data_IF_025576300312
#
_entry.id   IF_025576300312
#
_cell.length_a   1.000
_cell.length_b   1.000
_cell.length_c   1.000
_cell.angle_alpha   90.00
_cell.angle_beta   90.00
_cell.angle_gamma   90.00
#
_symmetry.space_group_name_H-M   'P 1'
#
loop_
_entity.id
_entity.type
_entity.pdbx_description
1 polymer ?
#
# COMPACT_ATOMS: atom_id res chain seq x y z
N UNK A 1 -14.66 -39.38 -36.15
CA UNK A 1 -15.29 -38.10 -36.13
C UNK A 1 -14.41 -37.65 -34.43
N UNK A 2 -13.67 -36.22 -34.57
CA UNK A 2 -13.07 -35.61 -33.79
C UNK A 2 -13.99 -35.32 -32.86
N UNK A 3 -13.83 -35.35 -31.21
CA UNK A 3 -14.63 -34.50 -30.75
C UNK A 3 -14.02 -33.09 -30.25
N UNK A 4 -14.66 -31.93 -30.97
CA UNK A 4 -13.89 -30.75 -30.70
C UNK A 4 -14.06 -30.56 -29.57
N UNK A 5 -13.28 -30.68 -28.36
CA UNK A 5 -13.48 -29.89 -26.60
C UNK A 5 -13.15 -28.63 -26.93
N UNK A 6 -14.77 -28.03 -26.55
CA UNK A 6 -14.60 -26.69 -26.41
C UNK A 6 -14.40 -26.45 -25.20
N UNK A 7 -13.38 -25.56 -25.03
CA UNK A 7 -12.38 -24.82 -23.86
C UNK A 7 -13.26 -23.75 -23.99
N UNK A 8 -14.44 -23.62 -23.05
CA UNK A 8 -15.25 -22.49 -22.35
C UNK A 8 -14.00 -21.93 -21.47
N UNK A 9 -13.55 -21.22 -22.00
CA UNK A 9 -12.73 -20.29 -20.64
C UNK A 9 -13.86 -19.75 -20.28
N UNK A 10 -14.00 -19.83 -18.67
CA UNK A 10 -15.09 -19.56 -17.58
C UNK A 10 -15.32 -18.07 -17.10
N UNK A 11 -16.41 -17.51 -17.74
CA UNK A 11 -16.43 -15.96 -17.79
C UNK A 11 -16.22 -15.64 -16.66
N UNK A 12 -15.58 -15.11 -15.74
CA UNK A 12 -15.14 -14.99 -14.25
C UNK A 12 -15.89 -13.84 -14.14
N UNK A 13 -17.18 -14.28 -12.49
CA UNK A 13 -18.05 -12.64 -12.63
C UNK A 13 -17.47 -12.03 -12.33
N UNK A 14 -18.34 -10.98 -12.43
CA UNK A 14 -17.64 -9.03 -12.54
C UNK A 14 -17.43 -9.38 -10.55
N UNK A 15 -16.63 -8.83 -10.32
CA UNK A 15 -16.30 -8.33 -8.74
C UNK A 15 -17.22 -7.23 -8.49
N UNK A 16 -18.01 -7.13 -7.21
CA UNK A 16 -18.94 -6.48 -6.60
C UNK A 16 -18.06 -5.42 -5.88
N UNK A 17 -17.12 -5.74 -5.61
CA UNK A 17 -16.20 -4.36 -5.22
C UNK A 17 -14.85 -4.65 -5.36
N UNK A 18 -14.19 -3.60 -5.68
CA UNK A 18 -13.03 -3.54 -5.99
C UNK A 18 -11.63 -2.36 -5.01
N UNK A 19 -11.18 -3.61 -3.89
CA UNK A 19 -10.50 -2.72 -3.06
C UNK A 19 -8.73 -2.48 -3.24
N UNK A 20 -8.42 -1.73 -3.28
CA UNK A 20 -7.39 -1.14 -3.81
C UNK A 20 -6.25 -1.38 -2.32
N UNK A 21 -4.74 -1.41 -2.31
CA UNK A 21 -3.91 -0.99 -1.69
C UNK A 21 -3.70 0.73 -1.86
N UNK A 22 -3.11 1.69 -0.92
CA UNK A 22 -2.84 2.92 -0.99
C UNK A 22 -1.57 2.82 -1.84
N UNK A 23 -0.20 3.20 -0.60
CA UNK A 23 1.07 3.64 -0.99
C UNK A 23 1.30 2.57 -1.44
N UNK A 24 1.86 3.34 -2.80
CA UNK A 24 2.83 2.34 -4.25
C UNK A 24 1.64 1.90 -5.17
N UNK A 25 0.58 2.07 -4.82
CA UNK A 25 -0.56 1.26 -5.49
C UNK A 25 -1.53 2.88 -6.43
N UNK A 26 -1.88 3.29 -5.56
CA UNK A 26 -2.99 4.50 -5.61
C UNK A 26 -2.03 5.67 -5.43
N UNK A 27 -1.22 5.75 -4.56
CA UNK A 27 -0.19 7.33 -4.52
C UNK A 27 0.91 6.84 -4.56
N UNK A 28 2.13 7.60 -5.19
CA UNK A 28 3.50 7.71 -5.85
C UNK A 28 4.13 7.36 -4.66
N UNK A 29 4.68 6.52 -3.82
CA UNK A 29 5.57 6.96 -2.60
C UNK A 29 7.25 7.56 -3.17
N UNK A 30 6.90 6.77 -4.10
CA UNK A 30 8.86 7.06 -5.01
C UNK A 30 8.89 8.46 -4.99
N UNK A 31 7.59 9.78 -5.55
CA UNK A 31 7.92 10.64 -5.72
C UNK A 31 8.61 11.50 -3.85
N UNK A 32 9.01 11.32 -3.04
CA UNK A 32 9.33 11.71 -2.52
C UNK A 32 10.90 11.35 -2.56
N UNK A 33 11.78 11.10 -3.20
CA UNK A 33 12.55 10.32 -3.65
C UNK A 33 13.92 11.87 -4.70
N UNK A 34 12.70 12.20 -4.80
CA UNK A 34 13.16 13.62 -5.60
C UNK A 34 13.85 14.57 -4.02
N UNK A 35 12.95 15.08 -3.60
CA UNK A 35 12.67 15.63 -1.93
C UNK A 35 14.25 15.20 -1.13
N UNK A 36 14.23 13.91 -1.45
CA UNK A 36 15.32 13.25 -0.33
C UNK A 36 17.13 13.32 -1.47
N UNK A 37 16.60 13.67 -2.55
CA UNK A 37 18.34 13.92 -3.57
C UNK A 37 18.21 15.74 -3.33
N UNK A 38 17.22 16.13 -2.95
CA UNK A 38 17.40 17.47 -2.81
C UNK A 38 18.06 17.96 -1.53
N UNK A 39 17.70 16.99 -0.29
CA UNK A 39 17.88 17.75 0.94
C UNK A 39 19.50 16.51 1.70
N UNK A 40 19.63 15.56 0.47
CA UNK A 40 21.21 14.82 0.60
C UNK A 40 21.25 14.15 -0.73
N UNK A 41 22.17 15.03 -1.22
CA UNK A 41 22.61 15.13 -2.87
C UNK A 41 23.56 13.58 -3.18
N UNK A 42 23.24 13.09 -3.83
CA UNK A 42 23.93 11.75 -4.32
C UNK A 42 23.27 10.36 -3.30
N UNK A 43 22.22 10.64 -2.52
CA UNK A 43 21.74 9.85 -1.38
C UNK A 43 20.31 9.54 -1.43
N UNK A 44 19.83 10.26 -2.06
CA UNK A 44 18.24 10.70 -2.34
C UNK A 44 17.26 9.67 -2.93
N UNK A 45 17.70 8.68 -3.63
CA UNK A 45 17.31 7.30 -4.39
C UNK A 45 17.66 6.19 -3.16
N UNK A 46 18.87 5.55 -2.73
CA UNK A 46 19.18 4.84 -1.58
C UNK A 46 18.36 5.59 -0.05
N UNK A 47 18.19 6.71 0.01
CA UNK A 47 17.52 7.21 1.15
C UNK A 47 15.97 6.34 1.17
N UNK A 48 15.32 6.79 0.12
CA UNK A 48 13.76 6.76 -0.16
C UNK A 48 13.69 4.79 -0.30
N UNK A 49 14.77 4.05 -0.75
CA UNK A 49 14.71 3.32 -0.83
C UNK A 49 14.45 2.15 0.51
N UNK A 50 15.98 2.47 1.26
CA UNK A 50 15.70 2.06 2.58
C UNK A 50 14.58 2.47 4.03
N UNK A 51 14.38 3.83 3.59
CA UNK A 51 12.85 4.18 4.24
C UNK A 51 11.89 3.48 4.13
N UNK A 52 11.89 3.18 2.77
CA UNK A 52 10.41 2.21 2.45
C UNK A 52 10.40 1.01 2.92
N UNK A 53 11.78 -0.07 2.76
CA UNK A 53 12.21 -1.31 3.35
C UNK A 53 11.98 -1.68 4.50
N UNK A 54 12.13 0.08 5.51
CA UNK A 54 12.15 -0.28 6.81
C UNK A 54 10.89 -0.16 7.07
N UNK A 55 10.16 1.21 6.55
CA UNK A 55 8.92 0.77 7.11
C UNK A 55 7.85 -0.18 6.92
N UNK A 56 8.07 -0.88 6.00
CA UNK A 56 7.54 -2.57 6.07
C UNK A 56 8.11 -3.56 6.81
N UNK A 57 9.16 -3.16 7.24
CA UNK A 57 9.89 -4.37 8.14
C UNK A 57 9.34 -4.24 9.35
N UNK A 58 8.66 -2.79 9.82
CA UNK A 58 8.77 -2.30 11.16
C UNK A 58 7.15 -2.80 11.13
N UNK A 59 6.37 -3.07 10.44
CA UNK A 59 4.42 -3.04 10.32
C UNK A 59 4.84 -4.99 10.65
N UNK A 60 5.69 -5.57 9.57
CA UNK A 60 5.71 -6.94 9.87
C UNK A 60 6.32 -7.33 11.26
N UNK A 61 7.04 -6.26 11.90
CA UNK A 61 8.09 -7.08 13.82
C UNK A 61 6.74 -7.00 14.69
N UNK A 62 5.97 -5.68 14.14
CA UNK A 62 4.75 -5.26 15.32
C UNK A 62 3.89 -6.72 15.15
N UNK A 63 3.54 -6.86 13.43
CA UNK A 63 2.00 -7.77 13.69
C UNK A 63 2.68 -8.98 14.08
N UNK A 64 3.98 -9.48 13.86
CA UNK A 64 4.42 -10.59 14.23
C UNK A 64 4.80 -11.02 16.13
N UNK A 65 5.07 -9.76 16.24
CA UNK A 65 5.44 -9.46 17.89
C UNK A 65 4.34 -10.30 18.90
N UNK A 66 3.10 -10.40 18.30
CA UNK A 66 2.10 -10.57 18.90
C UNK A 66 0.96 -10.18 18.67
N UNK A 67 0.00 -9.62 20.15
CA UNK A 67 -1.50 -9.46 20.10
C UNK A 67 -1.81 -7.59 20.25
N UNK A 68 -0.96 -7.25 19.47
CA UNK A 68 -0.92 -5.89 19.23
C UNK A 68 -0.33 -4.94 20.39
N UNK A 69 0.68 -5.22 21.29
CA UNK A 69 0.68 -4.82 23.03
C UNK A 69 2.16 -3.59 22.20
N UNK A 70 2.72 -3.67 20.75
CA UNK A 70 3.39 -3.07 20.82
C UNK A 70 3.30 -2.23 19.10
N UNK A 71 1.80 -2.07 19.37
CA UNK A 71 1.64 -1.52 17.50
C UNK A 71 1.75 0.37 18.22
N UNK A 72 1.95 0.52 16.89
CA UNK A 72 1.70 2.22 16.48
C UNK A 72 1.09 2.42 15.75
N UNK A 73 0.52 3.31 15.25
CA UNK A 73 0.07 4.28 14.19
C UNK A 73 1.68 4.14 13.05
N UNK A 74 0.86 3.84 12.06
CA UNK A 74 1.75 3.78 10.44
C UNK A 74 2.45 4.90 10.40
N UNK A 75 1.47 6.05 10.58
CA UNK A 75 2.78 7.56 10.92
C UNK A 75 3.78 7.52 11.43
N UNK A 76 3.70 7.19 12.62
CA UNK A 76 4.93 6.99 13.53
C UNK A 76 6.18 6.32 12.96
N UNK A 77 5.39 5.28 12.75
CA UNK A 77 6.69 3.88 11.90
C UNK A 77 7.06 4.16 10.45
N UNK A 78 6.64 5.20 9.88
CA UNK A 78 6.75 6.10 8.71
C UNK A 78 7.94 6.86 8.86
N UNK A 79 7.92 7.78 10.19
CA UNK A 79 8.82 8.65 10.84
C UNK A 79 10.19 7.95 11.44
N UNK A 80 9.62 6.80 12.30
CA UNK A 80 10.80 5.92 12.83
C UNK A 80 11.82 5.61 11.45
N UNK A 81 11.12 5.19 10.28
CA UNK A 81 11.92 4.13 9.29
C UNK A 81 12.53 5.70 8.89
N UNK A 82 12.13 6.53 8.67
CA UNK A 82 13.02 7.87 7.53
C UNK A 82 14.30 7.75 8.77
N UNK A 83 13.65 8.10 9.99
CA UNK A 83 15.12 8.58 10.64
C UNK A 83 16.07 7.38 11.03
N UNK A 84 15.70 6.22 10.77
CA UNK A 84 16.57 5.02 10.58
C UNK A 84 17.31 5.14 9.57
N UNK A 85 16.81 5.31 8.40
CA UNK A 85 17.44 5.60 7.36
C UNK A 85 18.31 6.69 6.45
N UNK A 86 17.83 7.70 7.24
CA UNK A 86 19.19 8.90 7.44
C UNK A 86 20.36 8.84 8.40
N UNK A 87 20.19 8.22 9.45
CA UNK A 87 21.16 7.90 10.24
C UNK A 87 22.37 7.00 9.70
N UNK A 88 21.61 5.65 8.65
CA UNK A 88 22.34 4.55 8.39
C UNK A 88 23.01 5.01 6.98
N UNK A 89 22.56 6.17 6.63
CA UNK A 89 22.74 6.73 4.71
C UNK A 89 23.99 7.78 5.30
N UNK A 90 23.40 8.73 5.89
CA UNK A 90 24.52 10.40 6.13
C UNK A 90 25.33 9.76 7.74
N UNK A 91 26.58 10.44 7.24
CA UNK A 91 27.26 9.25 8.17
C UNK A 91 27.44 10.92 9.33
N UNK A 92 27.24 11.61 8.78
CA UNK A 92 27.30 12.93 10.35
C UNK A 92 25.78 12.81 11.19
N UNK A 93 25.12 12.09 10.82
CA UNK A 93 23.74 11.76 11.84
C UNK A 93 24.11 10.82 12.88
N UNK A 94 25.15 10.37 12.80
CA UNK A 94 25.29 8.78 13.52
C UNK A 94 25.58 9.72 15.05
N UNK A 95 26.14 10.83 15.26
CA UNK A 95 26.52 11.25 16.91
C UNK A 95 25.72 12.62 16.98
N UNK A 96 24.91 13.17 16.17
CA UNK A 96 23.98 14.01 16.74
C UNK A 96 22.84 14.04 15.27
N UNK A 97 21.64 13.71 15.88
CA UNK A 97 20.52 13.37 15.40
C UNK A 97 19.59 14.95 15.01
N UNK A 98 20.36 15.48 15.84
CA UNK A 98 19.46 17.04 16.01
C UNK A 98 19.85 17.55 14.69
N UNK A 99 20.78 17.87 13.49
CA UNK A 99 20.81 18.84 12.66
C UNK A 99 19.66 18.27 11.37
N UNK A 100 19.05 17.13 11.45
CA UNK A 100 18.26 16.42 10.27
C UNK A 100 16.84 16.81 10.76
N UNK A 101 16.41 17.12 11.81
CA UNK A 101 14.88 17.72 12.23
C UNK A 101 14.04 18.15 11.20
N UNK A 102 15.04 19.09 10.50
CA UNK A 102 13.93 19.95 9.41
C UNK A 102 13.97 19.23 8.05
N UNK A 103 14.91 18.28 7.61
CA UNK A 103 14.93 17.64 6.99
C UNK A 103 14.00 16.21 7.31
N UNK A 104 14.11 15.61 8.17
CA UNK A 104 12.58 14.53 8.42
C UNK A 104 11.55 15.60 8.38
N UNK A 105 11.06 16.31 8.94
CA UNK A 105 9.98 17.89 8.97
C UNK A 105 9.30 17.23 7.35
N UNK A 106 10.32 17.78 6.71
CA UNK A 106 10.35 18.27 5.14
C UNK A 106 9.59 16.68 4.37
N UNK A 107 10.33 15.95 4.77
CA UNK A 107 10.22 14.89 4.39
C UNK A 107 9.09 13.82 4.57
N UNK A 108 8.84 14.10 5.65
CA UNK A 108 7.32 14.01 6.13
C UNK A 108 6.12 14.54 5.99
N UNK A 109 6.14 15.61 5.45
CA UNK A 109 5.12 17.03 4.68
C UNK A 109 5.05 15.84 3.57
N UNK A 110 6.28 15.59 2.97
CA UNK A 110 6.06 15.16 1.43
C UNK A 110 5.32 13.84 1.20
N UNK A 111 5.75 13.29 2.30
CA UNK A 111 5.27 11.48 2.17
C UNK A 111 3.44 12.11 2.75
N UNK A 112 2.62 12.83 2.95
CA UNK A 112 1.66 13.42 3.56
C UNK A 112 1.15 13.55 2.28
N UNK A 113 1.33 14.59 1.28
CA UNK A 113 0.68 15.01 -0.25
C UNK A 113 1.13 14.46 -1.41
N UNK A 114 1.42 13.14 -0.85
CA UNK A 114 2.15 11.90 -2.22
C UNK A 114 0.56 12.59 -3.26
N UNK A 115 1.27 12.76 -4.81
CA UNK A 115 0.65 12.31 -5.93
C UNK A 115 -0.36 10.74 -6.22
N UNK A 116 -1.41 11.16 -6.99
CA UNK A 116 -1.74 9.83 -7.13
C UNK A 116 -1.22 9.74 -8.63
N UNK A 117 -0.91 7.77 -9.20
CA UNK A 117 -0.88 7.77 -10.33
C UNK A 117 -2.00 8.52 -11.32
N UNK A 118 -1.78 8.78 -12.09
CA UNK A 118 -2.05 9.41 -13.54
C UNK A 118 -3.71 8.70 -14.02
N UNK A 119 -3.43 7.32 -14.05
CA UNK A 119 -4.61 6.51 -14.34
C UNK A 119 -5.53 5.93 -13.14
N UNK A 120 -5.55 6.59 -12.24
CA UNK A 120 -6.67 5.88 -11.03
C UNK A 120 -7.64 6.40 -10.97
N UNK A 121 -8.08 7.92 -11.04
CA UNK A 121 -9.07 9.10 -11.75
C UNK A 121 -10.41 8.14 -11.94
N UNK A 122 -9.40 8.07 -13.65
CA UNK A 122 -10.24 7.28 -14.49
C UNK A 122 -11.00 5.90 -13.93
N UNK A 123 -10.06 5.13 -13.54
CA UNK A 123 -9.90 3.62 -13.08
C UNK A 123 -11.06 3.90 -12.16
N UNK A 124 -11.18 4.57 -11.48
CA UNK A 124 -12.39 4.83 -10.09
C UNK A 124 -13.54 5.03 -10.67
N UNK A 125 -13.41 6.08 -11.11
CA UNK A 125 -14.37 6.61 -12.04
C UNK A 125 -14.99 5.50 -13.61
N UNK A 126 -14.89 5.01 -13.80
CA UNK A 126 -14.93 3.44 -14.64
C UNK A 126 -15.69 2.43 -14.23
N UNK A 127 -15.07 2.36 -12.55
CA UNK A 127 -15.74 0.88 -11.33
C UNK A 127 -17.12 1.66 -11.22
N UNK A 128 -16.89 3.20 -10.72
CA UNK A 128 -18.10 3.36 -10.04
C UNK A 128 -19.46 3.59 -11.07
N UNK A 129 -19.18 4.10 -12.39
CA UNK A 129 -20.20 3.89 -13.29
C UNK A 129 -20.59 2.84 -13.94
N UNK A 130 -19.75 1.65 -13.83
CA UNK A 130 -20.58 0.15 -13.92
C UNK A 130 -21.12 -0.19 -12.31
N UNK A 131 -21.43 0.13 -11.32
CA UNK A 131 -22.04 0.19 -9.83
C UNK A 131 -20.97 -0.61 -9.23
N UNK A 132 -19.62 -0.57 -9.02
CA UNK A 132 -19.06 -2.01 -8.72
C UNK A 132 -18.53 -0.54 -7.44
N UNK A 133 -18.65 -1.45 -5.92
CA UNK A 133 -18.46 -0.46 -5.03
C UNK A 133 -16.84 -0.90 -5.05
N UNK A 134 -16.03 0.65 -4.46
CA UNK A 134 -14.66 0.75 -4.44
C UNK A 134 -14.09 1.28 -3.06
N UNK A 135 -12.89 0.80 -2.84
CA UNK A 135 -12.39 1.08 -1.40
C UNK A 135 -10.74 0.96 -1.46
N UNK A 136 -9.97 1.44 -0.24
CA UNK A 136 -9.09 1.53 0.19
C UNK A 136 -8.62 0.72 1.00
N UNK A 137 -8.24 -0.20 0.94
CA UNK A 137 -7.88 -1.43 2.27
C UNK A 137 -6.53 -0.94 2.40
N UNK A 138 -5.91 -0.81 3.82
CA UNK A 138 -4.13 -0.27 3.86
C UNK A 138 -3.68 -0.36 5.06
N UNK A 139 -2.69 -0.07 5.14
CA UNK A 139 -1.79 0.01 6.54
C UNK A 139 -2.05 1.32 7.14
N UNK A 140 -2.07 2.34 6.03
CA UNK A 140 -1.66 3.64 6.73
C UNK A 140 -3.26 3.64 7.70
N UNK A 141 -2.86 5.07 8.38
CA UNK A 141 -4.01 5.06 9.28
C UNK A 141 -4.72 6.40 8.56
N UNK A 142 -6.43 6.51 9.51
CA UNK A 142 -7.29 6.83 8.56
C UNK A 142 -6.83 8.61 8.70
N UNK A 143 -6.07 9.41 9.59
CA UNK A 143 -5.30 10.59 9.44
C UNK A 143 -4.91 10.83 7.98
N UNK A 144 -4.00 9.71 7.92
CA UNK A 144 -2.71 9.49 6.80
C UNK A 144 -3.47 9.44 5.57
N UNK A 145 -4.75 8.55 5.35
CA UNK A 145 -5.55 8.14 4.17
C UNK A 145 -6.15 9.42 3.83
N UNK A 146 -6.81 10.01 4.58
CA UNK A 146 -7.81 11.22 4.49
C UNK A 146 -7.12 12.60 3.87
N UNK A 147 -6.08 12.50 4.35
CA UNK A 147 -4.99 13.84 3.78
C UNK A 147 -4.82 13.40 2.45
N UNK A 148 -4.36 12.01 1.70
CA UNK A 148 -3.64 11.55 0.91
C UNK A 148 -5.06 11.38 -0.05
N UNK A 149 -5.74 11.35 0.31
CA UNK A 149 -7.20 11.34 -0.56
C UNK A 149 -7.34 12.74 -1.13
N UNK A 150 -7.57 13.97 -0.02
CA UNK A 150 -8.06 15.06 -0.66
C UNK A 150 -6.56 15.64 -1.96
N UNK A 151 -5.46 15.46 -1.06
CA UNK A 151 -4.45 15.97 -2.30
C UNK A 151 -4.03 15.27 -3.48
N UNK A 152 -4.01 13.94 -3.38
CA UNK A 152 -4.38 13.58 -4.87
C UNK A 152 -5.72 13.46 -5.64
N UNK A 153 -6.86 14.42 -4.96
CA UNK A 153 -7.94 14.21 -6.04
C UNK A 153 -8.52 13.78 -6.02
N UNK A 154 -8.78 12.64 -4.68
CA UNK A 154 -9.44 11.47 -5.16
C UNK A 154 -10.72 10.89 -4.02
N UNK A 155 -10.67 12.20 -3.29
CA UNK A 155 -11.88 12.13 -2.28
C UNK A 155 -13.08 12.32 -3.05
N UNK A 156 -14.24 11.22 -2.61
CA UNK A 156 -15.49 11.27 -3.32
C UNK A 156 -15.47 10.06 -4.00
N UNK A 157 -14.34 10.12 -4.60
CA UNK A 157 -14.21 8.65 -5.68
C UNK A 157 -14.26 7.06 -4.54
N UNK A 158 -13.84 6.82 -3.99
CA UNK A 158 -14.00 5.48 -3.22
C UNK A 158 -15.38 5.89 -2.06
N UNK A 159 -15.43 4.70 -1.98
CA UNK A 159 -16.89 4.64 -0.99
C UNK A 159 -16.35 4.06 0.13
N UNK A 160 -15.20 3.11 0.47
CA UNK A 160 -14.42 2.70 1.94
C UNK A 160 -13.30 3.11 1.80
N UNK A 161 -13.17 3.91 3.20
CA UNK A 161 -11.31 4.07 3.59
C UNK A 161 -11.01 2.89 4.44
N UNK A 162 -10.64 1.63 4.53
CA UNK A 162 -10.50 0.93 5.53
C UNK A 162 -8.91 0.29 5.83
N UNK A 163 -8.52 1.17 7.44
CA UNK A 163 -7.22 1.22 7.76
C UNK A 163 -6.94 -0.10 8.75
N UNK A 164 -5.66 -0.71 8.75
CA UNK A 164 -5.71 -1.42 9.24
C UNK A 164 -4.57 -1.36 10.79
N UNK A 165 -5.22 0.03 11.27
CA UNK A 165 -5.29 0.77 12.72
C UNK A 165 -6.57 -0.27 13.47
N UNK A 166 -7.60 -0.19 12.71
CA UNK A 166 -8.89 -1.13 13.23
C UNK A 166 -8.86 -2.45 14.30
N UNK A 167 -7.83 -3.24 13.63
CA UNK A 167 -7.62 -4.59 14.43
C UNK A 167 -5.96 -4.06 14.86
N UNK A 168 -5.11 -3.47 14.83
CA UNK A 168 -3.92 -2.36 15.79
C UNK A 168 -2.46 -4.22 15.10
N UNK A 169 -2.83 -4.21 13.83
CA UNK A 169 -2.09 -4.72 12.84
C UNK A 169 -1.90 -4.81 11.56
N UNK A 170 -1.04 -5.22 10.94
CA UNK A 170 -0.63 -4.59 9.36
C UNK A 170 -0.75 -6.02 8.85
N UNK A 171 -0.94 -5.24 7.37
CA UNK A 171 -0.38 -6.64 6.24
C UNK A 171 1.04 -7.15 6.13
N UNK A 172 0.51 -8.21 6.61
CA UNK A 172 0.12 -9.80 5.93
C UNK A 172 -0.94 -10.30 6.84
N UNK A 173 -1.56 -9.39 7.80
CA UNK A 173 -2.51 -10.06 8.73
C UNK A 173 -3.68 -10.71 8.01
N UNK A 174 -4.13 -11.55 8.07
CA UNK A 174 -5.75 -12.13 7.53
C UNK A 174 -6.96 -11.17 8.39
N UNK A 175 -6.51 -10.75 9.99
CA UNK A 175 -7.60 -9.81 10.22
C UNK A 175 -7.71 -8.56 9.31
N UNK A 176 -6.21 -8.36 8.87
CA UNK A 176 -6.37 -6.57 7.88
C UNK A 176 -7.23 -6.94 6.71
N UNK A 177 -7.37 -8.25 6.05
CA UNK A 177 -8.09 -8.31 4.40
C UNK A 177 -9.64 -8.89 5.01
N UNK A 178 -10.10 -9.16 6.56
CA UNK A 178 -10.99 -9.10 6.61
C UNK A 178 -11.57 -8.12 7.06
N UNK A 179 -11.47 -7.07 6.90
CA UNK A 179 -11.74 -6.06 7.14
C UNK A 179 -12.47 -5.51 5.97
N UNK A 180 -12.30 -5.80 4.60
CA UNK A 180 -12.65 -5.60 3.48
C UNK A 180 -14.41 -6.17 3.38
N UNK A 181 -14.29 -7.61 3.67
CA UNK A 181 -15.47 -8.34 3.89
C UNK A 181 -16.29 -7.26 4.63
N UNK A 182 -16.00 -7.71 6.12
CA UNK A 182 -16.71 -6.44 6.92
C UNK A 182 -17.54 -4.97 6.47
N UNK A 183 -16.35 -4.20 5.90
CA UNK A 183 -16.78 -2.67 5.15
C UNK A 183 -17.66 -2.84 4.23
N UNK A 184 -17.66 -3.68 3.17
CA UNK A 184 -18.54 -4.22 1.99
C UNK A 184 -19.73 -4.81 1.98
N UNK A 185 -19.88 -5.78 3.13
CA UNK A 185 -20.88 -6.46 3.46
C UNK A 185 -20.71 -8.22 2.35
N UNK A 186 -19.09 -8.15 1.37
CA UNK A 186 -19.42 -9.08 0.34
C UNK A 186 -18.41 -10.05 0.66
N UNK A 187 -18.95 -11.73 0.54
CA UNK A 187 -18.07 -12.50 0.93
C UNK A 187 -16.27 -12.01 0.08
N UNK A 188 -15.37 -12.55 0.31
CA UNK A 188 -14.00 -12.38 -0.54
C UNK A 188 -14.17 -12.94 -1.82
N UNK A 189 -14.56 -14.08 -2.18
CA UNK A 189 -14.34 -14.08 -3.61
C UNK A 189 -15.20 -13.22 -4.61
N UNK A 190 -16.45 -12.37 -3.67
CA UNK A 190 -16.82 -11.05 -4.43
C UNK A 190 -16.61 -10.14 -4.80
N UNK A 191 -14.50 -10.05 -4.13
CA UNK A 191 -14.33 -8.82 -3.62
C UNK A 191 -12.96 -9.07 -5.17
N UNK A 192 -12.69 -8.08 -5.61
CA UNK A 192 -10.80 -8.16 -6.19
C UNK A 192 -10.13 -7.03 -5.15
N UNK A 193 -8.97 -7.48 -5.15
CA UNK A 193 -8.26 -6.70 -4.71
C UNK A 193 -6.79 -6.24 -5.34
N UNK A 194 -6.38 -4.78 -5.23
CA UNK A 194 -5.41 -4.50 -6.16
C UNK A 194 -4.29 -3.85 -5.74
N UNK A 195 -2.68 -4.37 -5.86
CA UNK A 195 -1.68 -3.92 -5.46
C UNK A 195 -0.77 -3.98 -6.05
N UNK A 196 0.14 -2.66 -6.22
CA UNK A 196 1.58 -3.07 -7.00
C UNK A 196 2.56 -3.80 -6.10
N UNK A 197 2.28 -3.57 -4.39
CA UNK A 197 2.82 -4.10 -3.65
C UNK A 197 2.98 -5.86 -4.27
N UNK A 198 4.19 -6.45 -4.41
CA UNK A 198 4.24 -8.09 -4.74
C UNK A 198 3.78 -8.89 -3.37
N UNK A 199 4.51 -8.48 -1.79
CA UNK A 199 4.11 -8.99 -1.17
C UNK A 199 2.49 -8.98 -0.55
N UNK A 200 1.84 -7.70 -1.10
CA UNK A 200 0.57 -7.47 -0.68
C UNK A 200 -0.43 -8.02 -1.22
N UNK A 201 -0.28 -8.09 -3.03
CA UNK A 201 -0.60 -8.90 -3.57
C UNK A 201 -0.99 -10.46 -3.51
N UNK A 202 0.65 -10.79 -2.93
CA UNK A 202 0.30 -12.82 -2.55
C UNK A 202 -0.67 -12.92 -1.32
N UNK A 203 -0.02 -12.01 -0.52
CA UNK A 203 -0.79 -12.43 1.11
C UNK A 203 -2.45 -12.00 0.46
N UNK A 204 -2.54 -11.49 -0.47
CA UNK A 204 -4.40 -10.62 -0.68
C UNK A 204 -4.81 -12.58 -0.83
N UNK A 205 -4.24 -12.99 -2.03
CA UNK A 205 -4.25 -13.65 -2.68
C UNK A 205 -4.71 -14.87 -1.55
N UNK A 206 -3.48 -15.26 -1.05
CA UNK A 206 -3.46 -16.14 -0.01
C UNK A 206 -4.90 -16.14 1.14
N UNK A 207 -5.35 -14.90 1.85
CA UNK A 207 -6.54 -14.92 1.92
C UNK A 207 -8.05 -15.27 1.54
N UNK A 208 -7.94 -15.01 -0.39
CA UNK A 208 -8.98 -15.61 -0.87
C UNK A 208 -9.51 -14.70 -1.63
N UNK A 209 -8.91 -13.37 -1.62
CA UNK A 209 -9.38 -12.64 -2.26
C UNK A 209 -8.55 -12.98 -4.04
N UNK A 210 -10.15 -12.41 -5.19
CA UNK A 210 -9.13 -12.19 -6.06
C UNK A 210 -8.14 -10.77 -6.56
N UNK A 211 -7.07 -11.33 -6.79
CA UNK A 211 -5.84 -10.35 -6.63
C UNK A 211 -5.19 -10.30 -8.11
N UNK A 212 -5.48 -8.89 -8.01
CA UNK A 212 -4.40 -8.00 -9.59
C UNK A 212 -3.26 -7.52 -9.01
N UNK A 213 -2.67 -7.78 -9.56
CA UNK A 213 -0.57 -7.50 -8.97
C UNK A 213 -0.53 -6.43 -10.40
N UNK A 214 -0.10 -4.79 -9.92
CA UNK A 214 -0.06 -3.59 -11.34
C UNK A 214 1.45 -3.62 -10.94
N UNK A 215 2.48 -4.48 -11.54
CA UNK A 215 3.87 -4.43 -11.71
C UNK A 215 4.44 -3.35 -12.44
N UNK A 216 4.05 -1.75 -11.69
CA UNK A 216 4.76 -0.69 -12.00
C UNK A 216 6.26 -0.56 -12.68
N UNK A 217 7.12 -1.39 -11.97
CA UNK A 217 8.27 -1.32 -12.01
C UNK A 217 9.42 -2.43 -12.79
N UNK A 218 8.18 -3.24 -13.45
CA UNK A 218 8.82 -4.45 -14.37
C UNK A 218 9.72 -5.72 -13.03
N UNK A 219 9.11 -5.67 -11.91
CA UNK A 219 9.74 -6.59 -11.14
C UNK A 219 9.75 -7.75 -11.12
N UNK A 220 10.50 -8.67 -10.39
CA UNK A 220 10.26 -10.23 -10.24
C UNK A 220 9.07 -10.40 -9.31
N UNK A 221 7.89 -11.76 -9.69
CA UNK A 221 7.59 -11.53 -8.33
C UNK A 221 7.63 -12.28 -7.51
N UNK A 222 7.09 -12.76 -5.91
CA UNK A 222 7.58 -13.41 -4.87
C UNK A 222 7.60 -14.98 -5.56
N UNK A 223 8.20 -15.48 -4.40
CA UNK A 223 8.40 -16.89 -5.52
C UNK A 223 8.32 -17.81 -4.31
N UNK A 224 6.82 -18.32 -4.18
CA UNK A 224 6.20 -18.47 -3.10
C UNK A 224 4.95 -19.67 -3.37
N UNK A 225 4.83 -19.96 -4.46
CA UNK A 225 4.19 -21.01 -4.99
C UNK A 225 2.75 -20.34 -5.39
N UNK A 226 2.63 -18.99 -5.28
CA UNK A 226 0.88 -18.60 -5.76
C UNK A 226 1.31 -17.44 -6.55
N UNK A 227 0.70 -17.35 -7.16
CA UNK A 227 0.36 -15.70 -8.44
C UNK A 227 -1.04 -15.50 -8.33
N UNK A 228 -0.71 -14.06 -8.08
CA UNK A 228 -2.36 -13.17 -8.63
C UNK A 228 -2.51 -13.57 -10.11
N UNK A 229 -3.50 -12.89 -10.46
CA UNK A 229 -4.36 -12.72 -11.38
C UNK A 229 -3.12 -11.69 -12.48
#
# INVERSE_FOLDING_TARGET
>A
MAARVCNTVPTMAKPRAVLFDAYGTLFDVYSVGLRAEQLFPGRGARLALLWRERQIEYTRLITMSGDGAHYRPFWDLTERALRYAIQAIVPQAQDDFAPHEDAVSSLMNEYRHLSAFPENRDVLQALRAQGVVTGILSNGDPGMLGIALRSAGLDGLVDHVISADTVRQYKVAPAVYALGEQATGFDRSQIAFVSSNAWDALAATWFGYRTLWVNRSNLAFEQLDTRPE
#
